data_IF_610106682558
#
_entry.id   IF_610106682558
#
_cell.length_a   1.000
_cell.length_b   1.000
_cell.length_c   1.000
_cell.angle_alpha   90.00
_cell.angle_beta   90.00
_cell.angle_gamma   90.00
#
_symmetry.space_group_name_H-M   'P 1'
#
loop_
_entity.id
_entity.type
_entity.pdbx_description
1 polymer ?
#
# COMPACT_ATOMS: atom_id res chain seq x y z
N UNK A 1 -11.01 -10.14 -9.67
CA UNK A 1 -9.96 -10.55 -9.91
C UNK A 1 -10.15 -11.36 -11.39
N UNK A 2 -9.57 -10.97 -12.18
CA UNK A 2 -9.95 -11.35 -13.89
C UNK A 2 -8.50 -11.78 -14.23
N UNK A 3 -8.88 -13.28 -14.89
CA UNK A 3 -8.17 -13.87 -15.44
C UNK A 3 -7.81 -13.67 -17.32
N UNK A 4 -6.78 -13.57 -17.62
CA UNK A 4 -6.94 -12.77 -19.56
C UNK A 4 -5.94 -14.09 -19.63
N UNK A 5 -6.04 -13.99 -21.24
CA UNK A 5 -5.70 -15.40 -22.09
C UNK A 5 -4.01 -15.88 -21.57
N UNK A 6 -3.47 -15.29 -21.21
CA UNK A 6 -1.93 -15.33 -20.60
C UNK A 6 -1.95 -15.77 -19.55
N UNK A 7 -3.26 -15.82 -18.57
CA UNK A 7 -2.97 -16.39 -17.22
C UNK A 7 -3.77 -17.84 -17.25
N UNK A 8 -2.96 -18.26 -15.76
CA UNK A 8 -2.96 -19.79 -15.83
C UNK A 8 -5.06 -20.09 -15.23
N UNK A 9 -5.67 -20.19 -16.52
CA UNK A 9 -7.06 -20.33 -15.36
C UNK A 9 -7.22 -21.70 -14.12
N UNK A 10 -6.44 -22.34 -14.34
CA UNK A 10 -6.03 -23.53 -13.28
C UNK A 10 -5.89 -22.27 -11.95
N UNK A 11 -5.09 -21.49 -12.18
CA UNK A 11 -4.82 -20.61 -10.63
C UNK A 11 -6.10 -20.08 -10.19
N UNK A 12 -7.26 -19.95 -10.88
CA UNK A 12 -8.26 -19.32 -10.59
C UNK A 12 -9.09 -20.60 -9.08
N UNK A 13 -9.38 -21.68 -9.53
CA UNK A 13 -9.28 -22.87 -8.46
C UNK A 13 -8.33 -22.82 -7.20
N UNK A 14 -7.46 -22.74 -7.47
CA UNK A 14 -6.61 -22.78 -6.12
C UNK A 14 -6.80 -20.84 -5.20
N UNK A 15 -6.91 -19.95 -6.19
CA UNK A 15 -7.46 -18.88 -5.66
C UNK A 15 -9.12 -19.04 -4.68
N UNK A 16 -9.84 -19.41 -5.43
CA UNK A 16 -11.03 -19.89 -4.15
C UNK A 16 -10.87 -20.71 -3.57
N UNK A 17 -10.05 -21.81 -3.35
CA UNK A 17 -9.70 -22.50 -2.48
C UNK A 17 -9.15 -21.97 -1.10
N UNK A 18 -8.26 -21.25 -1.48
CA UNK A 18 -7.42 -20.45 -0.40
C UNK A 18 -8.40 -19.40 -0.28
N UNK A 19 -9.11 -18.79 -0.75
CA UNK A 19 -10.13 -17.12 -0.02
C UNK A 19 -11.16 -18.28 1.11
N UNK A 20 -11.91 -19.27 0.59
CA UNK A 20 -12.66 -20.17 1.55
C UNK A 20 -12.06 -20.95 2.76
N UNK A 21 -10.84 -21.10 2.58
CA UNK A 21 -10.43 -21.96 3.50
C UNK A 21 -9.84 -20.47 4.55
N UNK A 22 -9.36 -19.40 4.24
CA UNK A 22 -9.80 -18.24 5.00
C UNK A 22 -10.65 -17.62 5.74
N UNK A 23 -11.54 -18.22 4.72
CA UNK A 23 -13.05 -17.46 5.52
C UNK A 23 -13.55 -16.29 4.83
N UNK A 24 -12.55 -16.13 3.43
CA UNK A 24 -13.59 -15.00 2.56
C UNK A 24 -14.39 -15.56 1.59
N UNK A 25 -15.09 -14.87 1.32
CA UNK A 25 -16.43 -15.11 0.36
C UNK A 25 -15.64 -15.15 -0.82
N UNK A 26 -15.52 -15.80 -1.70
CA UNK A 26 -14.91 -16.11 -3.28
C UNK A 26 -16.58 -16.62 -4.30
N UNK A 27 -16.77 -15.89 -5.31
CA UNK A 27 -17.70 -16.25 -6.18
C UNK A 27 -16.80 -16.52 -7.88
N UNK A 28 -16.52 -18.00 -8.17
CA UNK A 28 -16.65 -17.56 -9.95
C UNK A 28 -17.40 -17.38 -10.49
N UNK A 29 -17.35 -16.16 -11.30
CA UNK A 29 -18.25 -15.58 -12.32
C UNK A 29 -17.71 -15.55 -13.72
N UNK A 30 -18.93 -15.82 -14.79
CA UNK A 30 -18.53 -15.72 -16.10
C UNK A 30 -18.04 -14.47 -16.74
N UNK A 31 -17.40 -14.39 -17.71
CA UNK A 31 -16.78 -13.02 -18.14
C UNK A 31 -17.87 -12.06 -18.79
N UNK A 32 -19.23 -12.59 -19.06
CA UNK A 32 -19.79 -11.86 -19.33
C UNK A 32 -20.75 -10.50 -18.45
N UNK A 33 -20.67 -11.53 -17.39
CA UNK A 33 -21.19 -11.17 -15.84
C UNK A 33 -20.41 -9.97 -15.11
N UNK A 34 -18.86 -10.59 -15.21
CA UNK A 34 -17.58 -9.66 -14.97
C UNK A 34 -17.95 -8.46 -15.75
N UNK A 35 -17.90 -8.71 -17.17
CA UNK A 35 -17.96 -7.23 -17.90
C UNK A 35 -19.62 -6.60 -17.77
N UNK A 36 -20.80 -7.40 -17.27
CA UNK A 36 -21.62 -6.55 -16.83
C UNK A 36 -21.33 -5.40 -15.61
N UNK A 37 -20.68 -6.34 -14.60
CA UNK A 37 -20.52 -5.68 -13.01
C UNK A 37 -19.21 -4.48 -13.74
N UNK A 38 -18.29 -4.75 -14.38
CA UNK A 38 -17.07 -3.33 -14.60
C UNK A 38 -17.06 -3.66 -16.06
N UNK A 39 -18.11 -2.93 -16.98
CA UNK A 39 -17.57 -2.50 -18.15
C UNK A 39 -16.64 -2.22 -19.41
N UNK A 40 -15.35 -1.11 -18.36
CA UNK A 40 -14.05 -0.96 -18.06
C UNK A 40 -13.19 -2.38 -18.30
N UNK A 41 -13.45 -3.07 -17.89
CA UNK A 41 -12.43 -4.62 -18.04
C UNK A 41 -11.99 -4.68 -19.35
N UNK A 42 -11.30 -5.89 -19.53
CA UNK A 42 -10.64 -6.26 -20.82
C UNK A 42 -11.81 -7.15 -21.05
N UNK A 43 -12.08 -6.81 -22.50
CA UNK A 43 -12.85 -7.77 -23.02
C UNK A 43 -12.74 -9.36 -23.55
N UNK A 44 -11.48 -9.44 -23.16
CA UNK A 44 -10.93 -10.67 -23.59
C UNK A 44 -10.60 -11.28 -22.57
N UNK A 45 -11.13 -11.31 -21.38
CA UNK A 45 -10.94 -11.77 -19.98
C UNK A 45 -11.37 -12.99 -20.17
N UNK A 46 -10.79 -14.53 -19.55
CA UNK A 46 -11.38 -15.81 -19.98
C UNK A 46 -12.04 -16.45 -18.73
N UNK A 47 -12.18 -15.28 -17.58
CA UNK A 47 -12.22 -16.09 -16.60
C UNK A 47 -12.45 -14.79 -15.25
N UNK A 48 -13.17 -14.72 -14.09
CA UNK A 48 -13.81 -13.84 -13.16
C UNK A 48 -13.25 -14.81 -11.92
N UNK A 49 -13.06 -13.83 -10.86
CA UNK A 49 -13.64 -14.23 -9.25
C UNK A 49 -14.23 -12.63 -8.61
N UNK A 50 -15.28 -13.08 -8.27
CA UNK A 50 -15.92 -11.94 -7.36
C UNK A 50 -15.39 -12.38 -5.91
N UNK A 51 -14.78 -11.24 -5.24
CA UNK A 51 -14.41 -11.60 -3.95
C UNK A 51 -15.17 -9.69 -3.06
N UNK A 52 -15.61 -9.79 -1.59
CA UNK A 52 -15.34 -8.74 -1.03
C UNK A 52 -14.46 -8.08 -1.21
N UNK A 53 -13.68 -6.88 -1.48
CA UNK A 53 -13.28 -5.57 -1.54
C UNK A 53 -13.51 -4.06 -1.19
N UNK A 54 -12.69 -3.39 -1.69
CA UNK A 54 -12.71 -1.99 -1.49
C UNK A 54 -11.47 -1.16 -1.37
N UNK A 55 -12.25 0.15 -1.47
CA UNK A 55 -10.75 0.72 -1.43
C UNK A 55 -11.00 2.58 -0.16
N UNK A 56 -9.81 2.65 0.55
CA UNK A 56 -9.70 3.55 1.39
C UNK A 56 -8.89 4.63 1.07
N UNK A 57 -9.36 5.76 1.48
CA UNK A 57 -8.50 6.87 1.36
C UNK A 57 -7.66 6.96 2.61
N UNK A 58 -6.44 6.48 2.55
CA UNK A 58 -5.21 6.60 3.65
C UNK A 58 -5.26 7.51 4.30
N UNK A 59 -5.17 9.10 3.63
CA UNK A 59 -5.10 10.24 4.25
C UNK A 59 -6.23 10.89 5.08
N UNK A 60 -7.63 10.08 4.51
CA UNK A 60 -8.69 10.91 4.83
C UNK A 60 -8.61 9.93 6.20
N UNK A 61 -8.73 8.47 6.46
CA UNK A 61 -8.14 7.44 7.62
C UNK A 61 -7.30 8.17 8.61
N UNK A 62 -6.17 8.38 8.28
CA UNK A 62 -5.21 8.71 9.06
C UNK A 62 -5.34 9.83 9.88
N UNK A 63 -6.22 10.74 9.25
CA UNK A 63 -6.61 12.27 9.66
C UNK A 63 -7.97 12.08 10.75
N UNK A 64 -8.86 11.21 10.21
CA UNK A 64 -9.70 10.92 11.34
C UNK A 64 -9.31 9.96 12.47
N UNK A 65 -8.72 9.50 12.30
CA UNK A 65 -8.02 8.28 13.45
C UNK A 65 -7.35 9.47 14.30
N UNK A 66 -6.33 10.39 13.68
CA UNK A 66 -5.71 11.68 14.43
C UNK A 66 -6.76 12.59 15.34
N UNK A 67 -7.88 12.84 14.60
CA UNK A 67 -8.85 13.73 15.27
C UNK A 67 -9.38 13.43 16.20
N UNK A 68 -9.76 11.72 15.62
CA UNK A 68 -10.99 11.12 17.52
C UNK A 68 -9.29 11.00 18.49
N UNK A 69 -8.49 11.08 18.43
CA UNK A 69 -7.30 10.72 19.16
C UNK A 69 -7.54 11.75 20.11
N UNK A 70 -7.11 12.95 19.44
CA UNK A 70 -6.99 14.20 19.80
C UNK A 70 -8.28 14.61 20.86
N UNK A 71 -9.49 14.46 20.48
CA UNK A 71 -10.83 14.83 21.03
C UNK A 71 -11.04 13.71 22.37
N UNK A 72 -10.36 12.35 22.48
CA UNK A 72 -10.00 12.17 23.88
C UNK A 72 -8.46 12.15 24.49
N UNK A 73 -7.92 13.51 23.86
CA UNK A 73 -7.33 14.06 25.00
C UNK A 73 -5.68 13.52 24.60
N UNK A 74 -5.36 12.88 23.15
CA UNK A 74 -4.16 12.52 22.82
C UNK A 74 -3.45 13.59 22.42
N UNK A 75 -2.22 13.70 22.90
CA UNK A 75 -1.29 15.13 21.94
C UNK A 75 -0.41 14.19 20.65
N UNK A 76 -0.54 14.79 19.71
CA UNK A 76 0.02 14.68 18.69
C UNK A 76 0.96 15.47 18.00
N UNK A 77 2.42 14.77 18.13
CA UNK A 77 2.95 16.05 17.81
C UNK A 77 4.11 15.89 16.09
N UNK A 78 3.70 16.67 15.49
CA UNK A 78 4.48 16.80 14.44
C UNK A 78 5.81 17.05 14.07
N UNK A 79 6.52 16.72 12.93
CA UNK A 79 7.98 17.75 12.88
C UNK A 79 8.90 17.07 13.93
N UNK A 80 8.45 16.13 15.31
CA UNK A 80 8.85 15.52 16.14
C UNK A 80 9.65 14.63 16.00
N UNK A 81 11.35 14.65 16.11
CA UNK A 81 11.58 13.06 15.82
C UNK A 81 12.62 12.64 16.99
N UNK A 82 12.15 11.27 17.26
CA UNK A 82 12.54 10.41 18.50
C UNK A 82 14.24 10.03 17.65
N UNK A 83 15.00 10.46 18.68
CA UNK A 83 16.50 10.83 18.18
C UNK A 83 17.22 9.66 19.58
N UNK A 84 16.27 9.33 20.59
CA UNK A 84 17.00 8.82 21.69
C UNK A 84 15.96 7.90 22.67
N UNK A 85 16.82 7.16 23.36
CA UNK A 85 15.46 6.13 24.59
C UNK A 85 16.06 6.35 25.57
N UNK A 86 15.33 7.48 26.66
CA UNK A 86 15.53 7.07 27.62
C UNK A 86 15.03 5.72 28.56
N UNK A 87 16.32 5.42 29.34
CA UNK A 87 16.46 4.33 30.17
C UNK A 87 16.73 4.46 31.37
N UNK A 88 16.24 3.44 32.17
CA UNK A 88 16.18 2.93 33.65
C UNK A 88 16.96 1.56 33.50
N UNK A 89 18.12 0.95 33.50
CA UNK A 89 18.60 -0.38 33.27
C UNK A 89 18.19 -0.43 31.90
N UNK A 90 17.66 -1.75 32.01
CA UNK A 90 17.00 -2.73 30.67
C UNK A 90 15.72 -1.87 30.13
N UNK A 91 14.96 -1.29 31.26
CA UNK A 91 13.22 -0.33 30.62
C UNK A 91 13.58 0.51 30.13
N UNK A 92 12.55 1.21 29.21
CA UNK A 92 12.64 2.21 28.35
C UNK A 92 11.52 2.84 29.23
N UNK A 93 11.81 3.86 29.74
CA UNK A 93 10.92 4.81 30.66
C UNK A 93 10.23 6.37 29.56
N UNK A 94 11.11 6.45 28.71
CA UNK A 94 10.06 7.26 27.33
C UNK A 94 11.22 7.57 26.40
N UNK A 95 11.19 8.67 26.08
CA UNK A 95 12.20 9.07 24.41
C UNK A 95 12.37 10.44 24.66
N UNK A 96 13.96 10.82 23.51
CA UNK A 96 14.39 11.94 23.52
C UNK A 96 13.72 12.22 21.90
N UNK A 97 12.98 13.79 21.85
CA UNK A 97 13.06 14.16 20.69
C UNK A 97 13.07 15.23 20.14
N UNK A 98 13.84 15.21 18.84
CA UNK A 98 14.03 16.60 18.25
C UNK A 98 12.99 16.93 17.70
N UNK A 99 12.42 18.79 18.33
CA UNK A 99 11.51 19.33 17.43
C UNK A 99 12.23 20.19 16.12
N UNK A 100 11.67 19.36 14.73
CA UNK A 100 12.49 20.27 13.59
C UNK A 100 12.05 21.78 13.45
N UNK A 101 10.95 22.75 14.14
CA UNK A 101 10.14 23.76 14.08
C UNK A 101 10.93 24.55 15.34
N UNK A 102 10.90 24.30 16.64
CA UNK A 102 11.27 24.76 17.53
C UNK A 102 12.84 24.94 17.37
N UNK A 103 13.74 23.91 16.73
CA UNK A 103 14.95 23.58 17.23
C UNK A 103 15.19 22.73 18.39
N UNK A 104 14.86 22.12 19.61
CA UNK A 104 15.12 22.09 20.51
C UNK A 104 14.77 20.69 20.69
N UNK A 105 15.48 19.81 22.16
CA UNK A 105 15.39 18.85 22.39
C UNK A 105 14.31 18.66 23.55
N UNK A 106 13.45 17.91 23.59
CA UNK A 106 12.59 17.51 24.87
C UNK A 106 12.52 15.83 24.95
N UNK A 107 12.16 15.57 26.25
CA UNK A 107 11.80 14.68 26.95
C UNK A 107 10.26 14.50 27.03
N UNK A 108 10.19 12.86 26.57
CA UNK A 108 8.88 12.72 27.08
C UNK A 108 8.89 11.04 27.79
N UNK A 109 8.18 11.12 28.58
CA UNK A 109 8.21 10.02 29.52
C UNK A 109 6.93 9.15 29.36
N UNK A 110 6.73 7.94 29.73
CA UNK A 110 5.64 7.36 29.37
C UNK A 110 5.96 6.22 30.31
N UNK A 111 5.00 4.74 30.70
CA UNK A 111 4.98 3.49 31.01
C UNK A 111 5.42 2.32 30.04
N UNK A 112 4.61 2.61 28.50
CA UNK A 112 5.22 2.07 27.46
C UNK A 112 5.13 3.17 26.24
N UNK A 113 6.65 2.47 25.78
CA UNK A 113 6.84 3.06 23.84
C UNK A 113 6.60 2.43 23.22
N UNK A 114 5.58 2.04 21.95
CA UNK A 114 5.07 1.81 21.11
C UNK A 114 6.10 2.33 19.88
N UNK A 115 6.82 1.54 19.51
CA UNK A 115 7.29 1.86 18.17
C UNK A 115 6.43 1.29 16.51
N UNK A 116 5.58 2.40 16.25
CA UNK A 116 4.93 2.42 14.99
C UNK A 116 5.66 3.23 13.93
N UNK A 117 6.90 3.45 13.62
CA UNK A 117 8.07 3.70 12.75
C UNK A 117 7.73 3.24 11.34
N UNK A 118 6.67 2.32 10.89
CA UNK A 118 7.02 2.02 9.63
C UNK A 118 8.60 1.31 9.42
N UNK A 119 8.98 1.68 8.27
CA UNK A 119 10.35 1.38 7.27
C UNK A 119 11.37 1.72 8.57
N UNK A 120 11.08 3.12 9.12
CA UNK A 120 11.93 3.80 10.30
C UNK A 120 11.98 2.90 11.21
N UNK A 121 11.34 1.76 11.86
CA UNK A 121 10.94 1.10 12.69
C UNK A 121 11.89 0.18 13.10
N UNK A 122 13.12 0.00 12.34
CA UNK A 122 14.07 -1.18 12.56
C UNK A 122 15.31 0.21 13.44
N UNK A 123 15.29 1.44 12.80
CA UNK A 123 16.40 2.34 13.56
C UNK A 123 16.01 2.83 14.92
N UNK A 124 14.07 3.34 15.24
CA UNK A 124 13.96 3.33 16.41
C UNK A 124 14.29 1.68 16.96
N UNK A 125 14.35 0.60 16.86
CA UNK A 125 14.16 -0.06 17.66
C UNK A 125 15.80 -0.40 18.16
N UNK A 126 16.76 -0.39 17.06
CA UNK A 126 18.67 0.06 17.77
C UNK A 126 18.71 1.14 18.62
N UNK A 127 17.83 2.16 18.74
CA UNK A 127 17.77 3.08 19.74
C UNK A 127 17.57 2.07 21.37
N UNK A 128 16.48 1.37 21.33
CA UNK A 128 16.20 0.71 22.95
C UNK A 128 17.20 -0.40 22.99
N UNK A 129 18.32 -0.39 21.87
CA UNK A 129 19.50 -1.83 21.38
C UNK A 129 18.63 -3.08 21.38
N UNK A 130 17.17 -2.72 20.90
CA UNK A 130 16.72 -4.03 20.07
C UNK A 130 17.11 -4.44 18.22
N UNK A 131 16.60 -5.73 18.02
CA UNK A 131 17.07 -5.74 16.47
C UNK A 131 15.86 -6.30 16.40
N UNK A 132 15.73 -5.28 15.00
CA UNK A 132 14.11 -5.89 13.63
C UNK A 132 15.41 -5.43 12.53
N UNK A 133 15.17 -7.48 11.71
CA UNK A 133 15.96 -7.26 10.61
C UNK A 133 14.65 -6.95 9.28
N UNK A 134 14.51 -5.53 9.01
CA UNK A 134 13.95 -5.02 7.77
C UNK A 134 14.35 -4.96 6.85
N UNK A 135 13.22 -5.11 5.47
CA UNK A 135 13.66 -5.67 4.39
C UNK A 135 12.89 -4.67 3.40
N UNK A 136 13.70 -3.14 3.45
CA UNK A 136 12.65 -2.30 2.23
C UNK A 136 12.70 -2.50 1.13
N UNK A 137 10.79 -2.70 0.74
CA UNK A 137 10.51 -2.65 -0.68
C UNK A 137 9.72 -2.23 -1.41
N UNK A 138 10.52 -0.65 -1.93
CA UNK A 138 9.49 -0.26 -2.95
C UNK A 138 8.64 -0.23 -3.75
N UNK A 139 7.34 0.33 -3.68
CA UNK A 139 6.46 -0.08 -4.89
C UNK A 139 6.25 1.24 -5.17
N UNK A 140 6.03 1.47 -6.44
CA UNK A 140 5.56 2.61 -7.70
C UNK A 140 4.24 2.61 -7.99
N UNK A 141 2.97 3.38 -8.13
CA UNK A 141 2.00 3.55 -8.64
C UNK A 141 1.68 4.76 -9.09
N UNK A 142 1.08 4.88 -10.21
CA UNK A 142 0.44 5.69 -11.36
C UNK A 142 -0.92 6.04 -10.62
N UNK A 143 -1.40 7.50 -11.08
CA UNK A 143 -2.24 7.76 -11.04
C UNK A 143 -2.85 8.54 -12.26
N UNK A 144 -3.87 8.27 -12.72
CA UNK A 144 -4.88 8.54 -13.81
C UNK A 144 -5.74 9.72 -13.60
N UNK A 145 -5.69 10.58 -14.57
CA UNK A 145 -6.90 12.11 -14.06
C UNK A 145 -8.58 11.23 -15.31
N UNK A 146 -8.59 10.42 -14.96
CA UNK A 146 -9.86 10.08 -15.00
C UNK A 146 -10.32 8.99 -14.51
N UNK A 147 -11.43 8.87 -13.86
CA UNK A 147 -11.99 7.32 -13.22
C UNK A 147 -12.37 6.38 -14.23
N UNK A 148 -11.61 5.23 -14.55
CA UNK A 148 -11.85 4.20 -15.54
C UNK A 148 -12.92 3.31 -15.36
N UNK A 149 -12.78 2.76 -13.84
CA UNK A 149 -13.11 1.58 -13.09
C UNK A 149 -13.86 1.65 -12.56
N UNK A 150 -14.80 1.46 -11.92
CA UNK A 150 -15.97 1.65 -10.28
C UNK A 150 -15.93 0.49 -9.31
N UNK A 151 -15.44 -1.24 -9.80
CA UNK A 151 -14.69 -1.79 -8.74
C UNK A 151 -13.02 -2.02 -8.77
N UNK A 152 -12.60 -2.92 -7.93
CA UNK A 152 -11.36 -2.65 -7.84
C UNK A 152 -10.82 -4.36 -8.69
N UNK A 153 -10.19 -3.69 -9.48
CA UNK A 153 -9.90 -5.18 -10.26
C UNK A 153 -8.16 -5.15 -9.88
N UNK A 154 -8.13 -6.58 -10.30
CA UNK A 154 -7.07 -7.35 -9.49
C UNK A 154 -7.07 -8.38 -10.43
N UNK A 155 -5.47 -8.85 -11.04
CA UNK A 155 -5.04 -10.26 -12.03
C UNK A 155 -5.38 -11.51 -11.08
N UNK A 156 -6.14 -12.32 -11.47
CA UNK A 156 -6.30 -13.55 -10.81
C UNK A 156 -4.94 -14.74 -11.55
N UNK A 157 -3.59 -14.32 -11.06
CA UNK A 157 -2.46 -14.75 -11.10
C UNK A 157 -1.33 -14.78 -9.52
N UNK A 158 -0.31 -15.30 -9.84
CA UNK A 158 0.62 -15.34 -8.96
C UNK A 158 0.97 -13.99 -8.80
N UNK A 159 1.17 -13.39 -7.57
CA UNK A 159 1.47 -11.93 -7.49
C UNK A 159 2.44 -11.46 -8.66
N UNK A 160 2.17 -10.14 -9.21
CA UNK A 160 3.04 -9.54 -9.56
C UNK A 160 3.71 -8.52 -9.82
N UNK A 161 4.10 -7.46 -10.68
CA UNK A 161 4.09 -6.14 -10.66
C UNK A 161 2.92 -5.79 -11.38
N UNK A 162 2.52 -4.65 -11.73
CA UNK A 162 1.14 -3.69 -11.76
C UNK A 162 -0.32 -4.67 -12.04
N UNK A 163 -0.55 -5.58 -10.74
CA UNK A 163 -1.61 -6.75 -10.31
C UNK A 163 -2.98 -5.54 -10.48
N UNK A 164 -2.88 -4.62 -9.48
CA UNK A 164 -4.26 -4.01 -9.19
C UNK A 164 -4.77 -2.50 -9.45
N UNK A 165 -5.82 -2.26 -10.17
CA UNK A 165 -6.20 -0.96 -10.28
C UNK A 165 -7.38 -0.81 -9.33
N UNK A 166 -7.32 0.33 -9.09
CA UNK A 166 -8.58 0.95 -7.69
C UNK A 166 -9.25 2.29 -8.51
N UNK A 167 -10.25 2.03 -8.21
CA UNK A 167 -10.75 3.26 -8.23
C UNK A 167 -10.88 3.95 -7.29
N UNK A 168 -10.73 5.78 -7.30
CA UNK A 168 -10.56 6.97 -6.68
C UNK A 168 -12.18 7.32 -6.57
N UNK A 169 -12.48 8.65 -6.41
CA UNK A 169 -13.45 9.61 -6.26
C UNK A 169 -13.90 9.91 -8.09
N UNK A 170 -12.47 10.88 -8.80
CA UNK A 170 -12.44 11.27 -10.07
C UNK A 170 -11.48 10.57 -10.72
N UNK A 171 -10.59 9.71 -10.23
CA UNK A 171 -9.36 9.36 -10.32
C UNK A 171 -8.95 7.64 -10.49
N UNK A 172 -8.23 6.92 -10.87
CA UNK A 172 -7.97 5.52 -10.60
C UNK A 172 -6.47 5.47 -10.21
N UNK A 173 -6.05 4.95 -9.66
CA UNK A 173 -4.72 3.92 -9.42
C UNK A 173 -3.92 2.69 -9.97
N UNK A 174 -3.05 2.90 -10.68
CA UNK A 174 -2.44 1.38 -11.01
C UNK A 174 -1.28 1.15 -10.13
N UNK A 175 -1.06 -0.08 -9.75
CA UNK A 175 0.08 -0.54 -8.57
C UNK A 175 0.18 -1.82 -8.47
N UNK A 176 1.27 -2.77 -8.13
CA UNK A 176 2.25 -1.94 -7.88
C UNK A 176 3.64 -2.77 -8.28
N UNK A 177 4.56 -2.05 -8.30
CA UNK A 177 5.90 -2.70 -8.56
C UNK A 177 6.56 -3.17 -6.89
N UNK A 178 7.45 -3.83 -6.95
CA UNK A 178 7.98 -4.28 -5.96
C UNK A 178 9.24 -4.53 -6.59
N UNK A 179 10.59 -3.96 -5.62
CA UNK A 179 11.68 -3.93 -5.65
C UNK A 179 12.63 -3.63 -4.26
N UNK A 180 13.42 -4.31 -4.34
CA UNK A 180 13.93 -4.46 -2.54
C UNK A 180 15.34 -2.59 -3.11
N UNK A 181 14.95 -2.11 -2.07
CA UNK A 181 16.02 -0.88 -1.57
C UNK A 181 17.04 -1.42 -0.67
N UNK A 182 18.27 -0.24 -0.32
CA UNK A 182 18.95 -0.06 0.34
C UNK A 182 18.19 1.34 1.41
N UNK A 183 18.52 0.91 2.64
CA UNK A 183 17.96 1.79 3.45
C UNK A 183 18.18 2.95 3.26
N UNK A 184 19.18 3.85 3.06
CA UNK A 184 19.83 5.02 2.61
C UNK A 184 18.75 5.80 1.62
N UNK A 185 17.84 5.05 0.58
CA UNK A 185 17.20 5.49 -0.48
C UNK A 185 15.43 5.61 0.46
N UNK A 186 15.27 5.38 1.32
CA UNK A 186 13.94 5.45 1.47
C UNK A 186 13.25 6.12 1.85
N UNK A 187 14.44 7.49 2.01
CA UNK A 187 13.39 9.02 2.09
C UNK A 187 14.01 9.83 0.74
N UNK A 188 14.55 9.24 -0.15
CA UNK A 188 14.70 10.09 -1.44
C UNK A 188 14.18 8.88 -3.04
N UNK A 189 12.73 8.52 -2.33
CA UNK A 189 12.75 7.63 -3.78
C UNK A 189 11.84 8.74 -4.40
N UNK A 190 12.00 8.05 -5.93
CA UNK A 190 11.70 8.27 -7.19
C UNK A 190 10.87 7.29 -8.04
N UNK A 191 10.21 7.38 -9.21
CA UNK A 191 9.30 6.64 -9.85
C UNK A 191 10.15 6.57 -11.27
N UNK A 192 11.08 5.29 -11.64
CA UNK A 192 12.05 5.22 -12.58
C UNK A 192 11.16 5.25 -13.87
N UNK A 193 11.45 5.11 -15.12
CA UNK A 193 10.42 5.15 -16.39
C UNK A 193 10.42 3.70 -16.31
N UNK A 194 10.84 2.72 -16.48
CA UNK A 194 11.00 1.71 -16.21
C UNK A 194 9.49 0.99 -15.81
N UNK A 195 9.44 1.95 -14.31
CA UNK A 195 8.79 0.68 -13.81
C UNK A 195 7.13 1.66 -14.24
N UNK A 196 7.35 2.74 -15.23
CA UNK A 196 6.38 3.69 -15.34
C UNK A 196 5.50 2.64 -16.91
N UNK A 197 6.70 2.34 -17.35
CA UNK A 197 6.05 1.54 -18.38
C UNK A 197 5.50 -0.38 -18.09
N UNK A 198 6.05 -0.37 -16.94
CA UNK A 198 5.46 -2.06 -16.41
C UNK A 198 4.00 -1.31 -15.90
N UNK A 199 4.30 -0.50 -15.07
CA UNK A 199 2.61 -0.20 -14.87
C UNK A 199 1.43 0.42 -15.70
N UNK A 200 2.27 0.58 -16.86
CA UNK A 200 1.20 1.17 -18.18
C UNK A 200 0.66 0.14 -19.07
N UNK A 201 1.83 -0.70 -19.55
CA UNK A 201 1.30 -2.20 -19.79
C UNK A 201 0.82 -3.20 -19.27
N UNK A 202 0.70 -3.33 -17.90
CA UNK A 202 0.00 -4.35 -17.43
C UNK A 202 -1.09 -3.78 -16.79
N UNK A 203 -1.56 -2.56 -16.40
CA UNK A 203 -2.84 -1.74 -16.45
C UNK A 203 -3.42 -1.29 -17.51
N UNK A 204 -3.17 -1.21 -18.41
CA UNK A 204 -3.77 -1.27 -20.04
C UNK A 204 -4.32 -2.74 -20.30
N UNK A 205 -4.01 -3.95 -19.72
CA UNK A 205 -4.13 -5.27 -19.77
C UNK A 205 -5.67 -5.55 -18.72
N UNK A 206 -5.77 -5.03 -17.63
CA UNK A 206 -6.74 -4.90 -16.90
C UNK A 206 -7.83 -4.41 -17.40
N UNK A 207 -7.49 -2.78 -17.85
CA UNK A 207 -8.72 -1.37 -18.56
C UNK A 207 -8.17 -1.29 -19.57
N UNK A 208 -8.05 -1.51 -20.99
CA UNK A 208 -7.69 -0.98 -21.71
C UNK A 208 -7.71 0.64 -22.17
N UNK A 209 -8.90 1.41 -21.61
CA UNK A 209 -8.90 2.88 -21.78
C UNK A 209 -7.76 3.68 -20.75
N UNK A 210 -7.08 2.69 -20.28
CA UNK A 210 -5.72 3.19 -19.61
C UNK A 210 -4.89 3.94 -20.78
N UNK A 211 -4.50 3.00 -21.55
CA UNK A 211 -3.54 3.51 -22.73
C UNK A 211 -3.82 5.08 -23.31
N UNK A 212 -5.37 5.45 -23.35
CA UNK A 212 -5.46 6.81 -23.64
C UNK A 212 -5.74 8.03 -22.66
N UNK A 213 -5.98 7.12 -20.88
CA UNK A 213 -5.69 8.20 -20.01
C UNK A 213 -4.82 8.92 -19.80
N UNK A 214 -5.26 10.33 -19.40
CA UNK A 214 -3.52 10.85 -18.98
C UNK A 214 -3.52 10.79 -17.29
N UNK A 215 -1.91 10.41 -17.51
CA UNK A 215 -1.34 10.13 -15.90
C UNK A 215 -1.18 11.42 -15.22
N UNK A 216 -1.57 11.52 -14.15
CA UNK A 216 -1.57 13.15 -13.52
C UNK A 216 -0.28 12.92 -13.04
N UNK A 217 0.38 11.89 -12.28
CA UNK A 217 1.33 11.57 -10.50
C UNK A 217 1.98 10.01 -10.93
N UNK A 218 3.34 9.79 -10.53
CA UNK A 218 4.06 8.85 -10.40
C UNK A 218 4.21 9.04 -8.92
N UNK A 219 3.87 8.17 -7.83
CA UNK A 219 4.48 8.03 -6.47
C UNK A 219 5.02 6.82 -6.35
N UNK A 220 6.00 6.66 -5.43
CA UNK A 220 6.53 5.69 -4.48
C UNK A 220 6.11 5.49 -2.67
N UNK A 221 6.41 4.45 -2.32
CA UNK A 221 6.53 4.25 -0.91
C UNK A 221 6.82 3.19 -0.34
N UNK A 222 7.68 2.96 0.51
CA UNK A 222 7.96 1.62 0.84
C UNK A 222 7.37 0.75 2.03
N UNK A 223 7.78 -0.37 1.46
CA UNK A 223 6.74 -1.46 2.49
C UNK A 223 8.04 -1.92 3.39
N UNK A 224 8.17 -1.73 4.49
CA UNK A 224 8.33 -2.52 5.94
C UNK A 224 8.27 -4.04 6.28
N UNK A 225 9.27 -4.76 5.36
CA UNK A 225 9.32 -6.18 5.22
C UNK A 225 10.03 -6.94 6.30
N UNK A 226 9.64 -7.69 6.76
CA UNK A 226 9.78 -8.23 8.65
C UNK A 226 10.29 -9.71 7.98
#
# INVERSE_FOLDING_TARGET
FLTLPEDDLAYQTKFVESCLAAGIRAEVIDPKEALRIEPSANPDLIGAVKVPDGAVDPFRLTSANVIDAKLHGAKVLVYSEVTGMIKDGDTIKGVEVFNHITKQKEDYYAPVTVNAGGIWGQHIAELAGARINMFPAKGALLIFGHRVNNVVLNRCRKPANADILVPGDTICLIGTTSSRIPFEECDNMYVTPDEVDVLLQEGEKLAPSLASTRILRAYAGVRPLV
#
